data_IF_465602449830
#
_entry.id   IF_465602449830
#
_cell.length_a   1.000
_cell.length_b   1.000
_cell.length_c   1.000
_cell.angle_alpha   90.00
_cell.angle_beta   90.00
_cell.angle_gamma   90.00
#
_symmetry.space_group_name_H-M   'P 1'
#
loop_
_entity.id
_entity.type
_entity.pdbx_description
1 polymer ?
#
# COMPACT_ATOMS: atom_id res chain seq x y z
N UNK A 1 -30.94 26.74 10.33
CA UNK A 1 -30.17 26.67 11.77
C UNK A 1 -29.73 27.66 12.51
N UNK A 2 -29.09 28.23 11.86
CA UNK A 2 -28.07 29.77 12.33
C UNK A 2 -28.92 30.30 12.68
N UNK A 3 -29.70 30.91 12.45
CA UNK A 3 -30.69 31.88 12.90
C UNK A 3 -30.86 32.04 14.40
N UNK A 4 -31.51 30.47 14.49
CA UNK A 4 -32.32 30.11 15.94
C UNK A 4 -31.09 29.82 16.91
N UNK A 5 -29.72 29.95 16.16
CA UNK A 5 -28.38 29.97 17.01
C UNK A 5 -28.02 30.85 17.67
N UNK A 6 -28.08 32.23 16.91
CA UNK A 6 -27.78 33.21 17.17
C UNK A 6 -28.58 33.81 18.28
N UNK A 7 -30.00 33.22 18.40
CA UNK A 7 -30.25 33.58 19.75
C UNK A 7 -29.95 32.77 20.95
N UNK A 8 -29.99 31.56 20.71
CA UNK A 8 -29.96 30.29 21.74
C UNK A 8 -28.19 30.99 22.21
N UNK A 9 -27.35 31.25 21.35
CA UNK A 9 -25.88 31.25 22.06
C UNK A 9 -25.89 32.66 22.76
N UNK A 10 -26.68 33.55 22.63
CA UNK A 10 -26.89 34.81 23.62
C UNK A 10 -27.30 33.89 25.09
N UNK A 11 -27.96 32.91 25.26
CA UNK A 11 -28.44 32.62 26.72
C UNK A 11 -27.98 31.14 27.38
N UNK A 12 -27.06 31.17 25.94
CA UNK A 12 -25.96 29.79 26.76
C UNK A 12 -25.59 29.93 27.65
N UNK A 13 -25.25 29.40 28.93
CA UNK A 13 -24.42 29.00 30.28
C UNK A 13 -22.91 28.61 29.32
N UNK A 14 -22.02 28.79 30.77
CA UNK A 14 -20.76 28.57 30.19
C UNK A 14 -20.44 26.97 30.05
N UNK A 15 -20.14 26.34 28.63
CA UNK A 15 -20.18 25.44 28.32
C UNK A 15 -18.97 25.15 28.08
N UNK A 16 -17.81 25.48 28.60
CA UNK A 16 -16.61 25.28 29.35
C UNK A 16 -16.45 24.19 30.86
N UNK A 17 -17.69 24.57 31.44
CA UNK A 17 -17.51 24.39 32.93
C UNK A 17 -18.78 23.16 32.63
N UNK A 18 -19.51 23.16 32.30
CA UNK A 18 -20.62 21.75 32.79
C UNK A 18 -20.51 20.68 31.29
N UNK A 19 -20.06 19.79 31.85
CA UNK A 19 -19.55 18.59 30.85
C UNK A 19 -21.46 18.25 30.50
N UNK A 20 -22.54 18.27 31.23
CA UNK A 20 -23.70 17.75 30.83
C UNK A 20 -24.01 19.07 29.68
N UNK A 21 -24.19 20.43 29.68
CA UNK A 21 -24.24 20.96 28.68
C UNK A 21 -23.73 21.44 27.40
N UNK A 22 -22.13 20.91 27.61
CA UNK A 22 -21.59 20.68 26.65
C UNK A 22 -21.85 19.32 25.58
N UNK A 23 -21.89 18.42 26.11
CA UNK A 23 -22.65 17.11 25.54
C UNK A 23 -23.82 18.14 24.81
N UNK A 24 -25.10 18.40 25.49
CA UNK A 24 -26.32 18.92 25.14
C UNK A 24 -26.14 20.10 23.81
N UNK A 25 -25.12 20.78 23.65
CA UNK A 25 -25.07 21.72 22.88
C UNK A 25 -24.63 20.93 21.42
N UNK A 26 -23.65 19.73 21.92
CA UNK A 26 -22.70 18.99 20.62
C UNK A 26 -24.22 17.92 19.89
N UNK A 27 -25.43 17.82 20.43
CA UNK A 27 -26.01 17.02 20.08
C UNK A 27 -27.33 18.26 19.12
N UNK A 28 -27.44 19.16 19.71
CA UNK A 28 -28.24 20.39 18.97
C UNK A 28 -26.98 20.72 17.77
N UNK A 29 -25.77 21.24 17.69
CA UNK A 29 -24.86 22.18 16.86
C UNK A 29 -24.34 20.73 15.50
N UNK A 30 -24.86 19.65 15.77
CA UNK A 30 -24.71 19.17 15.03
C UNK A 30 -26.05 19.06 13.39
N UNK A 31 -26.85 19.65 13.87
CA UNK A 31 -27.77 20.02 12.73
C UNK A 31 -27.31 21.51 12.04
N UNK A 32 -26.33 22.09 12.47
CA UNK A 32 -25.96 23.15 11.87
C UNK A 32 -24.55 22.76 10.33
N UNK A 33 -24.57 21.35 10.43
CA UNK A 33 -24.32 20.71 9.23
C UNK A 33 -25.02 20.84 8.10
N UNK A 34 -25.98 21.15 8.34
CA UNK A 34 -27.04 20.89 6.73
C UNK A 34 -26.96 22.48 6.10
N UNK A 35 -26.66 23.21 6.98
CA UNK A 35 -26.64 24.85 6.41
C UNK A 35 -25.50 25.47 6.30
N UNK A 36 -24.30 24.43 6.79
CA UNK A 36 -23.15 24.91 6.89
C UNK A 36 -22.57 25.81 5.39
N UNK A 37 -22.99 24.91 4.00
CA UNK A 37 -22.25 25.70 2.67
C UNK A 37 -22.92 26.98 2.43
N UNK A 38 -23.88 26.87 2.81
CA UNK A 38 -24.86 28.59 2.71
C UNK A 38 -24.60 29.74 3.47
N UNK A 39 -23.89 29.20 5.20
CA UNK A 39 -23.63 29.78 6.16
C UNK A 39 -22.30 29.81 6.34
N UNK A 40 -21.32 30.18 6.01
CA UNK A 40 -20.10 29.87 5.97
C UNK A 40 -19.40 30.95 7.33
N UNK A 41 -19.74 32.08 7.28
CA UNK A 41 -19.30 32.97 8.76
C UNK A 41 -19.72 32.01 10.32
N UNK A 42 -21.11 31.65 10.39
CA UNK A 42 -22.29 31.06 11.18
C UNK A 42 -21.56 29.64 11.91
N UNK A 43 -21.24 29.11 10.77
CA UNK A 43 -20.78 27.87 10.77
C UNK A 43 -19.35 27.63 11.41
N UNK A 44 -18.18 28.71 11.40
CA UNK A 44 -17.07 28.95 11.92
C UNK A 44 -17.06 28.78 13.85
N UNK A 45 -18.10 29.18 13.98
CA UNK A 45 -18.30 29.92 15.12
C UNK A 45 -18.79 28.43 15.68
N UNK A 46 -19.41 27.98 15.28
CA UNK A 46 -20.23 26.46 15.69
C UNK A 46 -19.37 25.01 16.16
N UNK A 47 -18.29 25.38 14.58
CA UNK A 47 -17.02 24.36 14.49
C UNK A 47 -15.92 24.70 15.60
N UNK A 48 -15.99 26.23 15.55
CA UNK A 48 -14.74 26.60 17.28
C UNK A 48 -15.01 25.55 18.59
N UNK A 49 -16.58 25.77 18.62
CA UNK A 49 -17.19 25.77 20.10
C UNK A 49 -17.33 23.85 19.85
N UNK A 50 -17.76 22.83 18.72
CA UNK A 50 -17.34 21.88 18.39
C UNK A 50 -15.86 21.31 18.72
N UNK A 51 -14.56 21.83 17.93
CA UNK A 51 -13.41 21.90 18.44
C UNK A 51 -12.76 21.79 19.34
N UNK A 52 -13.52 22.99 20.62
CA UNK A 52 -12.94 23.47 22.17
C UNK A 52 -13.51 22.07 22.54
N UNK A 53 -14.65 21.74 22.65
CA UNK A 53 -15.16 20.64 23.57
C UNK A 53 -14.30 19.30 23.27
N UNK A 54 -14.00 18.94 22.14
CA UNK A 54 -13.23 17.99 21.81
C UNK A 54 -11.83 17.77 22.39
N UNK A 55 -11.48 19.04 22.55
CA UNK A 55 -9.67 19.44 23.02
C UNK A 55 -9.71 19.45 24.70
N UNK A 56 -10.68 19.60 25.01
CA UNK A 56 -11.09 19.57 26.53
C UNK A 56 -10.93 18.29 27.23
N UNK A 57 -9.94 18.53 28.05
CA UNK A 57 -9.27 17.78 28.83
C UNK A 57 -8.94 17.71 30.05
N UNK A 58 -9.98 17.54 30.86
CA UNK A 58 -10.63 18.17 32.20
C UNK A 58 -10.43 17.00 33.25
N UNK A 59 -9.36 17.15 34.07
CA UNK A 59 -9.02 15.64 35.04
C UNK A 59 -10.34 15.61 36.26
N UNK A 60 -11.38 16.71 35.92
CA UNK A 60 -12.89 16.45 36.75
C UNK A 60 -13.74 16.17 36.27
N UNK A 61 -14.63 14.99 36.46
CA UNK A 61 -15.87 14.44 36.00
C UNK A 61 -15.73 14.40 34.35
N UNK A 62 -14.22 13.08 34.43
CA UNK A 62 -13.68 12.56 33.10
C UNK A 62 -14.80 11.78 32.28
N UNK A 63 -15.80 10.87 32.89
CA UNK A 63 -16.43 9.89 32.25
C UNK A 63 -17.44 10.96 31.53
N UNK A 64 -18.10 12.13 32.03
CA UNK A 64 -19.03 12.95 31.54
C UNK A 64 -18.29 14.13 30.60
N UNK A 65 -17.11 13.88 30.49
CA UNK A 65 -16.44 14.51 29.84
C UNK A 65 -16.36 14.09 28.23
N UNK A 66 -15.87 12.58 28.60
CA UNK A 66 -16.00 11.92 27.42
C UNK A 66 -17.02 11.72 26.43
N UNK A 67 -18.36 11.88 27.21
CA UNK A 67 -19.31 11.50 26.73
C UNK A 67 -19.86 13.22 25.95
N UNK A 68 -19.40 14.14 26.59
CA UNK A 68 -19.24 15.27 25.92
C UNK A 68 -18.26 15.02 24.30
N UNK A 69 -17.01 14.94 24.38
CA UNK A 69 -16.43 14.49 23.64
C UNK A 69 -16.67 13.86 22.55
N UNK A 70 -17.08 12.65 22.36
CA UNK A 70 -17.85 11.58 21.96
C UNK A 70 -18.87 12.06 20.96
N UNK A 71 -19.77 13.15 21.47
CA UNK A 71 -20.96 13.40 21.01
C UNK A 71 -20.45 14.74 20.23
N UNK A 72 -19.45 15.55 20.29
CA UNK A 72 -18.45 16.75 19.82
C UNK A 72 -17.50 15.80 18.64
N UNK A 73 -17.23 14.53 18.08
CA UNK A 73 -17.04 14.17 17.35
C UNK A 73 -17.92 13.23 16.73
N UNK A 74 -18.82 12.97 16.86
CA UNK A 74 -20.04 12.64 16.27
C UNK A 74 -20.51 13.90 15.50
N UNK A 75 -20.68 14.90 16.21
CA UNK A 75 -21.00 16.30 15.30
C UNK A 75 -20.27 16.74 14.33
N UNK A 76 -19.20 16.56 14.48
CA UNK A 76 -17.76 17.26 13.56
C UNK A 76 -18.19 16.03 12.81
N UNK A 77 -18.24 14.77 12.56
CA UNK A 77 -18.31 14.19 11.38
C UNK A 77 -19.63 14.75 10.61
N UNK A 78 -20.07 15.17 10.70
CA UNK A 78 -21.60 15.74 9.90
C UNK A 78 -21.06 16.73 9.14
N UNK A 79 -20.22 17.55 9.65
CA UNK A 79 -19.29 18.91 8.84
C UNK A 79 -18.69 18.73 7.82
N UNK A 80 -18.55 18.80 6.77
CA UNK A 80 -17.58 19.16 5.47
C UNK A 80 -16.33 19.27 5.92
N UNK A 81 -14.96 18.32 5.58
CA UNK A 81 -13.41 18.23 6.49
C UNK A 81 -13.07 19.64 5.93
N UNK A 82 -13.39 19.77 4.48
CA UNK A 82 -13.02 21.14 3.83
C UNK A 82 -13.04 22.25 4.98
N UNK A 83 -14.45 22.22 5.17
CA UNK A 83 -14.92 23.67 5.94
C UNK A 83 -14.13 23.17 7.46
N UNK A 84 -13.88 22.27 8.03
CA UNK A 84 -13.27 21.83 9.50
C UNK A 84 -11.77 22.22 9.24
N UNK A 85 -10.84 21.83 8.63
CA UNK A 85 -9.74 22.46 8.10
C UNK A 85 -9.47 23.81 7.73
N UNK A 86 -10.24 24.59 7.20
CA UNK A 86 -10.52 25.85 7.38
C UNK A 86 -10.38 26.49 8.38
N UNK A 87 -11.06 26.19 8.96
CA UNK A 87 -11.53 26.71 10.66
C UNK A 87 -10.66 26.45 11.56
N UNK A 88 -9.73 25.54 11.44
CA UNK A 88 -8.61 25.10 12.70
C UNK A 88 -7.49 24.73 11.87
N UNK A 89 -6.60 25.78 12.68
CA UNK A 89 -5.39 25.72 12.18
C UNK A 89 -4.23 24.48 12.91
N UNK A 90 -4.04 23.91 11.90
CA UNK A 90 -2.64 22.46 12.02
C UNK A 90 -3.50 21.59 12.21
N UNK A 91 -4.64 21.39 11.53
CA UNK A 91 -6.04 20.68 11.89
C UNK A 91 -5.73 18.89 12.07
N UNK A 92 -4.33 19.07 10.96
CA UNK A 92 -4.19 17.25 10.81
C UNK A 92 -3.35 16.64 11.92
N UNK A 93 -2.15 18.14 12.16
CA UNK A 93 -1.38 17.91 13.30
C UNK A 93 -2.08 17.67 14.82
N UNK A 94 -2.92 18.63 14.80
CA UNK A 94 -4.09 18.66 16.31
C UNK A 94 -4.67 17.19 16.36
N UNK A 95 -5.40 16.90 15.07
CA UNK A 95 -6.29 15.59 15.03
C UNK A 95 -5.65 14.43 15.28
N UNK A 96 -4.17 14.24 14.74
CA UNK A 96 -3.03 13.27 15.43
C UNK A 96 -2.95 12.81 16.46
N UNK A 97 -2.65 14.60 17.20
CA UNK A 97 -1.98 14.51 18.45
C UNK A 97 -3.16 14.38 19.61
N UNK A 98 -3.98 14.25 19.16
CA UNK A 98 -5.61 14.48 19.94
C UNK A 98 -5.55 12.25 19.80
N UNK A 99 -5.40 11.95 18.80
CA UNK A 99 -5.72 10.09 19.00
C UNK A 99 -5.03 9.40 20.08
N UNK A 100 -3.20 10.44 19.92
CA UNK A 100 -2.60 9.64 20.68
C UNK A 100 -2.39 9.84 22.13
N UNK A 101 -2.82 10.29 22.40
CA UNK A 101 -3.44 11.56 23.74
C UNK A 101 -4.25 10.81 24.38
N UNK A 102 -5.33 9.81 23.40
CA UNK A 102 -6.89 9.64 23.99
C UNK A 102 -6.62 8.19 24.60
N UNK A 103 -7.15 8.10 25.80
CA UNK A 103 -7.42 6.61 26.62
C UNK A 103 -9.13 5.85 26.46
N UNK A 104 -9.92 7.42 26.19
CA UNK A 104 -11.06 6.35 26.66
C UNK A 104 -12.11 5.35 25.50
N UNK A 105 -11.89 4.57 25.38
CA UNK A 105 -12.59 3.73 24.21
C UNK A 105 -13.65 4.36 23.60
N UNK A 106 -14.97 4.89 24.25
CA UNK A 106 -15.53 5.56 23.69
C UNK A 106 -15.43 6.55 23.00
N UNK A 107 -14.75 7.47 22.88
CA UNK A 107 -14.18 8.68 22.23
C UNK A 107 -13.13 8.13 21.28
N UNK A 108 -12.26 7.09 21.18
CA UNK A 108 -11.84 6.48 20.37
C UNK A 108 -12.48 5.72 19.30
N UNK A 109 -13.74 5.36 19.76
CA UNK A 109 -14.68 4.87 18.46
C UNK A 109 -15.29 6.07 17.52
N UNK A 110 -15.89 7.21 18.01
CA UNK A 110 -16.10 7.94 17.30
C UNK A 110 -15.27 9.00 17.08
N UNK A 111 -13.93 8.87 17.31
CA UNK A 111 -12.90 9.70 16.40
C UNK A 111 -12.34 8.57 15.29
N UNK A 112 -12.30 7.20 15.89
CA UNK A 112 -12.21 6.46 14.54
C UNK A 112 -13.39 6.56 12.98
N UNK A 113 -14.36 7.26 13.16
CA UNK A 113 -15.53 7.01 12.39
C UNK A 113 -15.37 8.96 11.50
N UNK A 114 -14.68 9.78 12.34
CA UNK A 114 -13.70 11.12 11.72
C UNK A 114 -12.79 10.89 11.50
N UNK A 115 -11.93 9.98 11.59
CA UNK A 115 -10.78 9.67 11.06
C UNK A 115 -10.81 9.10 9.42
N UNK A 116 -11.49 8.18 9.69
CA UNK A 116 -12.59 7.78 8.34
C UNK A 116 -12.44 8.50 7.31
N UNK A 117 -13.63 9.52 7.74
CA UNK A 117 -13.97 10.63 6.88
C UNK A 117 -12.77 11.51 6.30
N UNK A 118 -11.58 11.86 7.65
CA UNK A 118 -10.75 12.92 6.30
C UNK A 118 -9.92 11.61 6.00
N UNK A 119 -9.29 10.61 6.17
CA UNK A 119 -8.95 9.74 5.15
C UNK A 119 -9.40 9.97 3.70
N UNK A 120 -10.50 9.20 3.71
CA UNK A 120 -10.94 9.23 2.45
C UNK A 120 -11.30 10.91 1.52
N UNK A 121 -11.54 11.65 2.46
CA UNK A 121 -11.40 12.99 1.76
C UNK A 121 -10.33 13.74 1.14
N UNK A 122 -8.97 13.32 1.92
CA UNK A 122 -7.68 13.16 1.93
C UNK A 122 -7.36 12.55 0.55
N UNK A 123 -7.66 11.03 0.35
CA UNK A 123 -7.70 9.96 -0.71
C UNK A 123 -8.49 10.23 -2.24
N UNK A 124 -9.68 10.94 -1.91
CA UNK A 124 -10.47 11.84 -2.97
C UNK A 124 -9.55 12.92 -3.58
N UNK A 125 -9.14 14.02 -2.95
CA UNK A 125 -8.33 15.05 -3.25
C UNK A 125 -6.55 15.03 -3.61
N UNK A 126 -5.92 13.91 -3.33
CA UNK A 126 -4.92 13.12 -3.75
C UNK A 126 -5.48 12.72 -4.98
N UNK A 127 -6.02 12.06 -5.85
CA UNK A 127 -6.88 11.57 -6.95
C UNK A 127 -7.27 12.48 -7.43
N UNK A 128 -7.78 13.79 -7.33
CA UNK A 128 -7.93 15.15 -7.79
C UNK A 128 -6.61 15.67 -8.56
N UNK A 129 -5.80 15.73 -7.57
CA UNK A 129 -4.62 16.56 -8.34
C UNK A 129 -3.60 15.68 -9.24
N UNK A 130 -3.87 14.61 -8.81
CA UNK A 130 -2.84 13.16 -9.56
C UNK A 130 -3.43 12.99 -11.27
N UNK A 131 -5.32 13.57 -11.24
CA UNK A 131 -6.26 13.52 -12.25
C UNK A 131 -5.35 15.00 -13.08
N UNK A 132 -5.38 16.34 -12.02
CA UNK A 132 -5.16 17.56 -13.14
C UNK A 132 -3.44 17.44 -13.04
N UNK A 133 -2.44 17.13 -12.45
CA UNK A 133 -1.18 16.75 -12.63
C UNK A 133 -0.83 15.96 -13.81
N UNK A 134 -1.89 14.90 -14.10
CA UNK A 134 -1.56 14.32 -15.84
C UNK A 134 -1.56 15.14 -16.85
N UNK A 135 -2.05 16.00 -16.79
CA UNK A 135 -2.47 17.45 -17.96
C UNK A 135 -1.17 18.20 -18.13
N UNK A 136 0.14 18.00 -16.79
CA UNK A 136 1.35 19.06 -17.32
C UNK A 136 2.51 18.20 -16.77
N UNK A 137 2.86 17.41 -17.51
CA UNK A 137 3.94 16.64 -17.25
C UNK A 137 5.31 17.27 -16.83
N UNK A 138 5.45 17.50 -15.68
CA UNK A 138 6.60 18.81 -14.77
C UNK A 138 7.95 18.11 -14.96
N UNK A 139 8.73 19.28 -14.70
CA UNK A 139 10.05 19.40 -15.15
C UNK A 139 10.93 17.89 -13.61
N UNK A 140 9.96 18.06 -12.72
CA UNK A 140 10.77 16.58 -12.12
C UNK A 140 10.31 15.46 -12.29
N UNK A 141 8.98 15.36 -13.06
CA UNK A 141 8.75 14.10 -13.66
C UNK A 141 9.92 13.83 -15.04
N UNK A 142 9.95 14.66 -15.52
CA UNK A 142 11.05 14.28 -16.95
C UNK A 142 12.65 13.74 -15.61
N UNK A 143 13.01 14.53 -14.98
CA UNK A 143 13.94 14.47 -14.12
C UNK A 143 13.87 12.89 -13.31
N UNK A 144 12.71 12.84 -13.14
CA UNK A 144 12.68 11.36 -12.57
C UNK A 144 12.24 9.99 -13.33
N UNK A 145 12.32 10.46 -14.58
CA UNK A 145 11.77 9.51 -15.62
C UNK A 145 13.09 9.33 -15.92
N UNK A 146 14.60 10.45 -16.18
CA UNK A 146 15.69 10.53 -16.61
C UNK A 146 16.97 10.16 -15.57
N UNK A 147 16.69 10.27 -14.47
CA UNK A 147 17.47 9.62 -13.74
C UNK A 147 17.68 7.88 -13.41
N UNK A 148 16.67 7.56 -13.41
CA UNK A 148 16.95 5.94 -13.59
C UNK A 148 17.88 5.55 -14.90
N UNK A 149 17.31 6.25 -15.77
CA UNK A 149 18.22 5.72 -17.22
C UNK A 149 20.01 6.24 -17.27
N UNK A 150 19.75 7.75 -16.43
CA UNK A 150 21.15 8.13 -16.30
C UNK A 150 21.90 6.91 -15.50
N UNK A 151 21.28 6.31 -14.09
CA UNK A 151 21.97 5.24 -13.04
C UNK A 151 22.40 4.15 -13.80
N UNK A 152 21.52 3.58 -14.40
CA UNK A 152 21.40 2.63 -15.16
C UNK A 152 21.74 2.72 -16.73
N UNK A 153 22.74 3.52 -17.23
CA UNK A 153 22.89 3.69 -18.84
C UNK A 153 23.82 2.62 -19.54
N UNK A 154 23.83 2.12 -20.28
CA UNK A 154 23.96 0.79 -21.02
C UNK A 154 25.50 1.26 -21.28
N UNK A 155 26.04 0.47 -20.50
CA UNK A 155 28.05 0.44 -20.62
C UNK A 155 28.32 -0.55 -19.76
N UNK A 156 28.07 -0.22 -18.35
CA UNK A 156 28.27 -1.05 -17.32
C UNK A 156 27.75 -2.38 -17.09
N UNK A 157 27.50 -3.05 -17.31
CA UNK A 157 26.80 -5.06 -17.15
C UNK A 157 26.78 -4.90 -15.43
N UNK A 158 27.52 -4.40 -14.75
CA UNK A 158 27.45 -4.88 -13.05
C UNK A 158 26.58 -3.84 -12.09
N UNK A 159 25.94 -3.21 -12.97
CA UNK A 159 25.35 -1.81 -11.94
C UNK A 159 24.19 -2.29 -10.88
N UNK A 160 23.39 -3.40 -11.52
CA UNK A 160 22.31 -4.40 -11.36
C UNK A 160 22.78 -4.79 -9.84
N UNK A 161 24.15 -5.10 -10.15
CA UNK A 161 24.48 -6.08 -9.02
C UNK A 161 25.23 -5.61 -7.79
N UNK A 162 25.46 -3.98 -7.74
CA UNK A 162 26.33 -3.25 -7.56
C UNK A 162 25.03 -2.74 -6.97
N UNK A 163 23.99 -1.78 -7.17
CA UNK A 163 22.86 -1.55 -6.04
C UNK A 163 21.54 -2.60 -6.81
N UNK A 164 21.42 -3.99 -6.05
CA UNK A 164 20.01 -4.48 -6.85
C UNK A 164 18.98 -3.69 -5.76
N UNK A 165 18.83 -2.94 -4.95
CA UNK A 165 17.46 -2.47 -4.90
C UNK A 165 17.39 -1.14 -4.99
N UNK A 166 18.01 -0.16 -6.05
CA UNK A 166 18.18 0.33 -7.05
C UNK A 166 17.43 0.03 -8.14
N UNK A 167 17.84 -1.16 -8.42
CA UNK A 167 17.95 -1.59 -9.84
C UNK A 167 16.46 -2.24 -10.00
N UNK A 168 15.66 -2.70 -8.84
CA UNK A 168 14.46 -3.14 -8.77
C UNK A 168 13.30 -2.33 -9.04
N UNK A 169 13.91 -0.96 -8.87
CA UNK A 169 13.06 0.21 -8.32
C UNK A 169 13.02 1.05 -10.27
N UNK A 170 14.56 0.86 -10.55
CA UNK A 170 14.56 1.82 -11.80
C UNK A 170 14.91 1.52 -12.81
N UNK A 171 15.52 -0.19 -13.11
CA UNK A 171 15.86 -1.05 -14.18
C UNK A 171 14.69 -0.98 -15.31
N UNK A 172 14.72 -0.61 -16.20
CA UNK A 172 14.20 -0.22 -17.42
C UNK A 172 14.50 -0.72 -18.89
N UNK A 173 14.51 -1.80 -19.28
CA UNK A 173 15.09 -1.91 -20.95
C UNK A 173 13.96 -1.37 -21.80
N UNK A 174 14.21 -0.32 -22.12
CA UNK A 174 13.28 0.40 -23.08
C UNK A 174 13.73 0.55 -24.73
N UNK A 175 12.55 0.31 -25.47
CA UNK A 175 13.54 -0.40 -27.12
C UNK A 175 13.88 1.08 -27.50
N UNK A 176 13.50 2.35 -26.71
CA UNK A 176 14.31 3.92 -27.39
C UNK A 176 15.82 3.73 -27.37
N UNK A 177 16.32 2.87 -26.93
CA UNK A 177 17.89 2.55 -26.76
C UNK A 177 17.88 2.24 -28.30
N UNK A 178 17.20 1.75 -29.48
CA UNK A 178 16.91 1.42 -30.60
C UNK A 178 17.33 2.40 -31.91
N UNK A 179 17.54 3.66 -31.34
CA UNK A 179 17.74 5.09 -32.46
C UNK A 179 19.08 5.39 -32.24
N UNK A 180 19.75 5.07 -31.01
CA UNK A 180 21.40 5.51 -30.95
C UNK A 180 22.18 4.78 -31.32
N UNK A 181 22.00 3.61 -31.70
CA UNK A 181 22.93 3.07 -31.43
C UNK A 181 22.78 1.94 -32.95
N UNK A 182 23.71 2.26 -33.59
CA UNK A 182 23.59 2.12 -35.13
C UNK A 182 23.51 1.04 -35.47
N UNK A 183 22.12 0.34 -36.37
CA UNK A 183 22.30 -0.68 -38.10
C UNK A 183 22.73 -1.88 -37.47
N UNK A 184 23.34 -2.66 -36.38
CA UNK A 184 23.94 -3.95 -36.36
C UNK A 184 23.57 -4.37 -35.29
N UNK A 185 22.33 -4.66 -34.47
CA UNK A 185 21.88 -5.50 -33.38
C UNK A 185 20.14 -5.28 -33.61
N UNK A 186 20.00 -6.43 -33.95
CA UNK A 186 18.36 -6.57 -34.49
C UNK A 186 17.62 -6.63 -33.19
N UNK A 187 16.34 -7.16 -33.41
CA UNK A 187 15.30 -6.41 -32.08
C UNK A 187 16.14 -7.06 -30.88
N UNK A 188 16.64 -6.64 -30.15
CA UNK A 188 16.72 -6.86 -28.41
C UNK A 188 15.50 -7.79 -28.13
N UNK A 189 15.69 -8.89 -27.32
CA UNK A 189 14.94 -9.95 -26.53
C UNK A 189 14.75 -9.07 -25.46
N UNK A 190 13.93 -8.70 -24.81
CA UNK A 190 13.97 -7.65 -23.42
C UNK A 190 13.74 -9.09 -22.54
N UNK A 191 12.71 -10.05 -22.61
CA UNK A 191 12.23 -11.25 -22.03
C UNK A 191 14.15 -11.62 -21.45
N UNK A 192 15.38 -11.80 -22.20
CA UNK A 192 16.33 -12.32 -21.98
C UNK A 192 16.97 -11.23 -21.31
N UNK A 193 17.18 -9.56 -21.35
CA UNK A 193 17.12 -8.81 -20.57
C UNK A 193 16.98 -8.33 -19.08
N UNK A 194 15.71 -8.96 -19.14
CA UNK A 194 14.82 -8.95 -17.76
C UNK A 194 15.27 -9.90 -17.39
N UNK A 195 15.60 -10.89 -17.54
CA UNK A 195 15.63 -12.56 -17.01
C UNK A 195 17.38 -12.91 -16.28
N UNK A 196 18.65 -12.21 -17.29
CA UNK A 196 19.63 -11.88 -16.78
C UNK A 196 19.80 -10.86 -15.92
N UNK A 197 18.93 -9.17 -15.56
CA UNK A 197 18.52 -8.72 -14.36
C UNK A 197 18.25 -9.46 -13.22
N UNK A 198 17.20 -10.19 -13.42
CA UNK A 198 16.61 -10.89 -12.42
C UNK A 198 17.89 -11.65 -11.46
N UNK A 199 18.68 -12.74 -12.40
CA UNK A 199 19.49 -13.53 -11.94
C UNK A 199 21.06 -12.46 -11.05
N UNK A 200 21.18 -11.86 -11.68
CA UNK A 200 22.38 -10.55 -11.29
C UNK A 200 21.31 -9.77 -9.53
N UNK A 201 20.09 -9.44 -9.73
CA UNK A 201 19.76 -8.96 -8.54
C UNK A 201 19.64 -9.57 -7.40
N UNK A 202 18.49 -10.97 -7.83
CA UNK A 202 18.60 -12.18 -6.94
C UNK A 202 19.72 -12.64 -6.41
N UNK A 203 21.24 -12.58 -7.16
CA UNK A 203 22.14 -13.04 -6.64
C UNK A 203 22.64 -11.83 -5.67
N UNK A 204 22.59 -10.66 -5.85
CA UNK A 204 22.85 -9.72 -5.04
C UNK A 204 22.52 -9.18 -3.89
N UNK A 205 21.62 -9.02 -4.01
CA UNK A 205 20.30 -9.37 -3.21
C UNK A 205 20.21 -9.63 -1.62
N UNK A 206 20.57 -9.12 -0.47
CA UNK A 206 21.07 -9.57 0.39
C UNK A 206 19.50 -9.84 1.67
N UNK A 207 18.86 -10.70 1.71
CA UNK A 207 17.76 -10.93 2.48
C UNK A 207 18.40 -11.62 3.87
N UNK A 208 18.56 -10.34 5.18
CA UNK A 208 18.94 -10.84 6.42
C UNK A 208 18.14 -11.48 6.91
N UNK A 209 17.05 -12.60 6.52
CA UNK A 209 16.04 -13.12 7.37
C UNK A 209 15.16 -12.36 7.86
N UNK A 210 14.95 -10.55 7.78
CA UNK A 210 14.33 -10.03 8.30
C UNK A 210 13.07 -9.88 7.54
N UNK A 211 11.80 -10.14 8.23
CA UNK A 211 10.41 -9.76 7.64
C UNK A 211 10.42 -8.63 7.15
N UNK A 212 10.76 -7.69 7.71
CA UNK A 212 10.68 -6.39 7.22
C UNK A 212 11.18 -6.12 6.15
N UNK A 213 12.92 -6.78 5.65
CA UNK A 213 13.78 -6.40 4.91
C UNK A 213 13.28 -7.37 3.52
N UNK A 214 12.30 -8.41 3.94
CA UNK A 214 11.69 -9.73 3.05
C UNK A 214 10.94 -8.78 2.06
N UNK A 215 10.14 -8.45 3.67
CA UNK A 215 8.57 -6.94 3.07
C UNK A 215 8.83 -5.97 2.11
N UNK A 216 10.47 -5.29 2.26
CA UNK A 216 10.49 -4.32 1.59
C UNK A 216 10.49 -4.84 -0.22
N UNK A 217 12.29 -5.52 0.35
CA UNK A 217 12.49 -6.30 -1.00
C UNK A 217 11.34 -7.25 -2.00
N UNK A 218 10.08 -7.80 -1.63
CA UNK A 218 8.87 -7.65 -2.21
C UNK A 218 7.81 -6.85 -2.86
N UNK A 219 8.24 -5.87 -1.90
CA UNK A 219 7.39 -4.55 -2.94
C UNK A 219 8.23 -3.89 -3.78
N UNK A 220 9.70 -4.00 -3.40
CA UNK A 220 10.32 -3.11 -4.74
C UNK A 220 10.60 -4.26 -5.41
N UNK A 221 10.57 -5.93 -5.56
CA UNK A 221 9.82 -6.56 -7.00
C UNK A 221 8.58 -6.28 -7.66
N UNK A 222 7.56 -5.69 -7.29
CA UNK A 222 6.53 -5.49 -7.87
C UNK A 222 6.46 -4.30 -9.27
N UNK A 223 7.51 -3.24 -8.65
CA UNK A 223 7.56 -2.18 -10.19
C UNK A 223 8.52 -3.13 -11.12
N UNK A 224 10.01 -3.88 -10.64
CA UNK A 224 10.54 -5.10 -11.55
C UNK A 224 9.42 -5.54 -12.59
N UNK A 225 8.46 -6.16 -11.82
CA UNK A 225 7.88 -7.55 -12.64
C UNK A 225 6.50 -6.42 -13.07
N UNK A 226 6.21 -5.72 -13.37
CA UNK A 226 5.39 -4.81 -14.21
C UNK A 226 6.10 -4.04 -14.95
N UNK A 227 7.10 -3.87 -15.07
CA UNK A 227 8.02 -3.38 -16.38
C UNK A 227 8.65 -4.77 -16.96
N UNK A 228 8.64 -5.73 -16.65
CA UNK A 228 9.23 -6.95 -17.51
C UNK A 228 8.04 -7.44 -18.61
N UNK A 229 6.59 -7.55 -17.16
CA UNK A 229 5.46 -7.85 -17.80
C UNK A 229 4.68 -6.90 -19.49
N UNK A 230 5.26 -5.76 -18.88
CA UNK A 230 5.20 -4.60 -20.11
C UNK A 230 5.65 -4.62 -21.34
N UNK A 231 7.06 -4.79 -21.01
CA UNK A 231 7.88 -4.89 -21.86
C UNK A 231 7.75 -6.19 -23.25
N UNK A 232 7.62 -7.20 -22.37
CA UNK A 232 6.82 -8.78 -23.16
C UNK A 232 5.86 -8.37 -23.66
N UNK A 233 4.67 -8.06 -23.19
CA UNK A 233 3.19 -7.70 -23.96
C UNK A 233 3.83 -6.28 -25.24
N UNK A 234 4.27 -5.70 -25.09
CA UNK A 234 5.09 -4.83 -26.18
C UNK A 234 5.94 -5.76 -26.49
N UNK A 235 6.76 -6.24 -26.67
CA UNK A 235 7.40 -7.40 -27.68
C UNK A 235 6.74 -8.37 -28.78
N UNK A 236 5.57 -8.65 -27.96
CA UNK A 236 4.45 -9.82 -28.62
C UNK A 236 3.66 -9.10 -29.78
N UNK A 237 3.50 -7.83 -29.04
CA UNK A 237 2.35 -6.94 -30.02
C UNK A 237 3.89 -6.29 -31.61
N UNK A 238 4.99 -5.64 -31.00
CA UNK A 238 5.70 -5.62 -32.43
C UNK A 238 6.12 -7.22 -33.28
N UNK A 239 5.79 -8.40 -32.88
CA UNK A 239 5.90 -9.59 -33.50
C UNK A 239 4.87 -10.37 -34.26
N UNK A 240 3.61 -10.05 -33.55
CA UNK A 240 2.53 -10.62 -34.16
C UNK A 240 1.36 -9.71 -33.62
N UNK A 241 0.92 -8.36 -35.20
CA UNK A 241 -0.69 -8.43 -34.61
C UNK A 241 -1.30 -8.68 -34.49
N UNK A 242 -1.51 -10.31 -34.87
CA UNK A 242 -3.06 -11.08 -34.70
C UNK A 242 -3.42 -11.69 -33.82
N UNK A 243 -4.67 -11.10 -33.28
CA UNK A 243 -5.81 -12.60 -32.12
C UNK A 243 -4.37 -13.04 -31.31
N UNK A 244 -4.09 -12.62 -30.19
CA UNK A 244 -3.67 -13.24 -29.40
C UNK A 244 -4.82 -12.75 -28.17
N UNK A 245 -6.01 -13.52 -27.84
CA UNK A 245 -6.67 -13.17 -27.10
C UNK A 245 -6.29 -12.49 -25.45
N UNK A 246 -5.16 -12.86 -25.32
CA UNK A 246 -4.76 -13.01 -23.79
C UNK A 246 -3.19 -13.37 -24.18
N UNK A 247 -2.52 -12.11 -24.31
CA UNK A 247 -1.20 -11.78 -24.54
C UNK A 247 -0.64 -11.67 -23.21
N UNK A 248 -1.48 -10.97 -21.70
CA UNK A 248 -0.81 -11.00 -20.79
C UNK A 248 -0.75 -12.15 -20.28
N UNK A 249 -1.42 -13.15 -20.59
CA UNK A 249 -1.84 -14.34 -19.54
C UNK A 249 -0.49 -14.86 -20.26
N UNK A 250 0.08 -15.20 -21.73
CA UNK A 250 1.39 -15.55 -22.26
C UNK A 250 2.56 -15.25 -21.43
N UNK A 251 2.79 -14.01 -21.56
CA UNK A 251 3.48 -13.20 -21.09
C UNK A 251 3.79 -13.50 -19.30
N UNK A 252 3.26 -13.57 -18.97
CA UNK A 252 3.46 -13.83 -17.46
C UNK A 252 3.55 -15.38 -17.52
N UNK A 253 3.21 -16.20 -18.39
CA UNK A 253 3.37 -17.55 -17.90
C UNK A 253 4.80 -17.95 -18.53
N UNK A 254 5.14 -17.18 -19.69
CA UNK A 254 6.91 -17.12 -19.68
C UNK A 254 7.40 -16.57 -18.73
N UNK A 255 7.83 -15.67 -18.46
CA UNK A 255 8.08 -15.44 -16.63
C UNK A 255 8.03 -16.32 -15.54
N UNK A 256 6.97 -16.96 -15.80
CA UNK A 256 6.57 -17.49 -14.65
C UNK A 256 7.76 -18.57 -14.89
N UNK A 257 7.60 -19.23 -15.87
CA UNK A 257 8.87 -20.59 -16.73
C UNK A 257 10.21 -20.05 -16.32
N UNK A 258 10.68 -19.14 -16.59
CA UNK A 258 12.13 -18.85 -16.35
C UNK A 258 12.25 -18.66 -15.12
N UNK A 259 11.38 -17.98 -14.18
CA UNK A 259 11.61 -17.72 -12.53
C UNK A 259 11.60 -19.20 -11.92
N UNK A 260 10.97 -20.17 -12.29
CA UNK A 260 11.20 -21.33 -11.66
C UNK A 260 12.24 -22.32 -11.95
N UNK A 261 12.99 -22.37 -13.37
CA UNK A 261 13.75 -22.41 -13.98
C UNK A 261 15.18 -21.69 -13.32
N UNK A 262 15.21 -20.76 -13.15
CA UNK A 262 16.35 -19.75 -12.31
C UNK A 262 16.32 -20.33 -10.73
N UNK A 263 15.03 -20.07 -10.18
CA UNK A 263 15.00 -20.81 -8.84
C UNK A 263 15.52 -22.19 -8.53
N UNK A 264 15.39 -23.10 -9.30
CA UNK A 264 15.76 -24.14 -9.06
C UNK A 264 17.46 -24.05 -8.89
N UNK A 265 17.35 -23.72 -10.34
CA UNK A 265 19.14 -23.56 -10.76
C UNK A 265 19.91 -22.98 -9.66
N UNK A 266 19.30 -22.01 -8.68
CA UNK A 266 20.37 -20.87 -8.17
C UNK A 266 20.28 -21.32 -6.73
N UNK A 267 21.45 -20.52 -6.34
CA UNK A 267 22.03 -20.73 -4.67
C UNK A 267 20.95 -20.39 -3.71
N UNK A 268 21.22 -21.06 -2.72
CA UNK A 268 20.08 -20.70 -1.71
C UNK A 268 19.77 -19.35 -1.45
N UNK A 269 20.23 -17.80 -1.88
CA UNK A 269 20.25 -17.08 -1.48
C UNK A 269 19.18 -16.31 -2.66
N UNK A 270 19.80 -16.90 -4.06
CA UNK A 270 19.05 -16.32 -4.91
C UNK A 270 17.67 -16.64 -5.48
N UNK A 271 17.62 -17.91 -4.74
CA UNK A 271 16.42 -18.78 -4.90
C UNK A 271 15.71 -18.27 -3.63
N UNK A 272 15.89 -17.48 -2.65
CA UNK A 272 14.94 -17.12 -1.31
C UNK A 272 14.62 -16.06 -2.75
N UNK A 273 15.30 -14.85 -3.01
CA UNK A 273 14.75 -13.65 -3.75
C UNK A 273 13.73 -14.22 -4.89
N UNK A 274 14.14 -14.89 -5.52
CA UNK A 274 13.58 -15.51 -6.72
C UNK A 274 11.71 -15.99 -6.20
N UNK A 275 11.61 -16.64 -5.25
CA UNK A 275 10.38 -17.00 -4.70
C UNK A 275 9.78 -15.83 -3.52
N UNK A 276 10.57 -14.89 -3.55
CA UNK A 276 9.47 -13.12 -2.95
C UNK A 276 9.11 -13.08 -4.52
N UNK A 277 9.95 -13.01 -5.74
CA UNK A 277 9.77 -12.64 -6.93
C UNK A 277 8.18 -12.68 -7.77
N UNK A 278 8.40 -14.56 -7.03
CA UNK A 278 7.38 -15.00 -7.97
C UNK A 278 5.76 -14.78 -7.37
N UNK A 279 6.29 -14.53 -5.70
CA UNK A 279 5.13 -13.61 -4.89
C UNK A 279 4.86 -12.14 -5.35
N UNK A 280 5.73 -11.61 -5.54
CA UNK A 280 5.89 -10.17 -6.40
C UNK A 280 4.51 -10.06 -7.78
N UNK A 281 5.17 -11.02 -8.75
CA UNK A 281 4.44 -11.24 -10.02
C UNK A 281 3.06 -11.56 -10.04
N UNK A 282 2.35 -12.47 -8.88
CA UNK A 282 1.50 -12.82 -8.73
C UNK A 282 0.21 -11.86 -8.52
N UNK A 283 1.10 -10.55 -7.46
CA UNK A 283 0.30 -9.72 -7.24
C UNK A 283 0.09 -8.05 -8.23
N UNK A 284 0.82 -8.33 -9.37
CA UNK A 284 1.11 -7.32 -10.48
C UNK A 284 0.31 -8.03 -11.29
N UNK A 285 -0.08 -9.13 -11.73
CA UNK A 285 -0.69 -9.98 -12.56
C UNK A 285 -2.27 -9.80 -12.48
N UNK A 286 -3.54 -9.29 -13.64
CA UNK A 286 -5.14 -9.14 -13.73
C UNK A 286 -5.60 -10.52 -13.07
N UNK A 287 -6.69 -10.22 -13.14
CA UNK A 287 -7.61 -11.20 -12.06
C UNK A 287 -7.57 -12.24 -13.32
N UNK A 288 -7.52 -11.83 -14.87
CA UNK A 288 -7.48 -12.91 -15.73
C UNK A 288 -6.57 -13.80 -15.69
N UNK A 289 -4.98 -13.76 -15.25
CA UNK A 289 -4.05 -14.60 -15.71
C UNK A 289 -4.58 -15.75 -13.95
N UNK A 290 -5.17 -16.16 -13.68
CA UNK A 290 -5.62 -17.05 -12.55
C UNK A 290 -4.69 -18.26 -12.57
N UNK A 291 -4.94 -18.66 -13.72
CA UNK A 291 -4.05 -19.91 -14.15
C UNK A 291 -2.85 -19.87 -13.31
N UNK A 292 -1.50 -18.96 -14.31
CA UNK A 292 -0.40 -18.32 -13.76
C UNK A 292 -0.32 -18.12 -12.07
N UNK A 293 -1.19 -17.58 -11.40
CA UNK A 293 -1.05 -17.61 -9.81
C UNK A 293 -1.33 -19.23 -9.44
N UNK A 294 -2.07 -20.03 -9.89
CA UNK A 294 -2.60 -21.13 -9.69
C UNK A 294 -1.65 -22.15 -9.93
N UNK A 295 -0.51 -22.25 -11.03
CA UNK A 295 0.92 -22.64 -10.83
C UNK A 295 1.95 -21.77 -9.87
N UNK A 296 1.84 -20.84 -9.60
CA UNK A 296 2.89 -20.01 -9.32
C UNK A 296 2.50 -20.46 -7.40
N UNK A 297 1.95 -20.46 -6.84
CA UNK A 297 0.99 -21.11 -5.47
C UNK A 297 1.27 -22.53 -5.51
N UNK A 298 1.05 -23.53 -6.74
CA UNK A 298 1.63 -24.67 -6.57
C UNK A 298 3.26 -25.09 -6.30
N UNK A 299 3.91 -24.62 -6.80
CA UNK A 299 5.18 -24.10 -6.75
C UNK A 299 5.76 -24.18 -5.47
N UNK A 300 5.56 -22.70 -5.26
CA UNK A 300 5.58 -22.22 -4.03
C UNK A 300 5.01 -23.56 -2.66
N UNK A 301 3.84 -23.61 -2.60
CA UNK A 301 3.07 -24.68 -1.70
C UNK A 301 4.45 -25.74 -1.74
N UNK A 302 4.93 -26.77 -2.82
CA UNK A 302 5.18 -27.78 -2.70
C UNK A 302 7.28 -27.46 -2.57
N UNK A 303 7.82 -26.16 -2.29
CA UNK A 303 8.40 -25.61 -1.70
C UNK A 303 8.90 -25.43 -0.26
N UNK A 304 7.65 -24.94 0.21
CA UNK A 304 7.28 -24.71 1.64
C UNK A 304 7.35 -26.32 2.36
N UNK A 305 6.71 -27.46 1.82
CA UNK A 305 6.71 -28.54 2.20
C UNK A 305 8.21 -29.54 2.05
N UNK A 306 9.05 -28.82 1.62
CA UNK A 306 10.26 -29.23 1.88
C UNK A 306 11.16 -29.04 2.88
N UNK A 307 11.31 -29.44 3.77
CA UNK A 307 11.53 -29.44 5.26
C UNK A 307 13.08 -29.34 5.30
N UNK A 308 13.62 -29.99 4.03
CA UNK A 308 15.16 -30.04 4.11
C UNK A 308 15.90 -29.08 3.63
N UNK A 309 15.08 -27.89 3.44
CA UNK A 309 15.39 -26.82 2.38
C UNK A 309 15.12 -25.34 3.63
N UNK A 310 15.32 -25.24 4.28
CA UNK A 310 14.61 -24.05 5.15
C UNK A 310 14.78 -22.53 4.43
N UNK A 311 15.57 -22.26 3.65
CA UNK A 311 15.87 -21.00 2.61
C UNK A 311 14.70 -21.02 2.05
N UNK A 312 13.73 -21.80 1.54
CA UNK A 312 12.76 -22.19 1.05
C UNK A 312 11.97 -22.00 1.23
N UNK A 313 11.45 -22.54 2.43
CA UNK A 313 10.84 -22.45 3.13
C UNK A 313 9.84 -21.03 3.95
N UNK A 314 10.91 -20.33 4.03
CA UNK A 314 10.65 -18.93 4.69
C UNK A 314 10.29 -18.02 3.48
N UNK A 315 10.76 -17.67 2.47
CA UNK A 315 10.78 -17.21 1.81
C UNK A 315 9.33 -17.66 0.69
N UNK A 316 9.13 -18.73 0.54
CA UNK A 316 7.82 -19.44 -0.02
C UNK A 316 6.66 -19.18 0.75
N UNK A 317 6.75 -19.21 2.03
CA UNK A 317 5.89 -18.89 3.12
C UNK A 317 5.62 -17.31 2.81
N UNK A 318 6.26 -16.49 3.06
CA UNK A 318 5.85 -14.96 2.85
C UNK A 318 5.28 -15.11 1.67
N UNK A 319 5.59 -15.32 0.39
CA UNK A 319 5.15 -15.16 -0.73
C UNK A 319 3.86 -16.42 -0.99
N UNK A 320 3.50 -17.42 -0.38
CA UNK A 320 2.46 -17.53 -0.35
C UNK A 320 1.12 -16.94 0.69
N UNK A 321 1.87 -16.55 1.27
CA UNK A 321 0.68 -15.86 2.24
C UNK A 321 -0.14 -14.98 1.76
N UNK A 322 0.57 -14.12 0.89
CA UNK A 322 -0.01 -12.88 0.12
C UNK A 322 -0.34 -13.35 -1.45
N UNK A 323 0.04 -14.80 -1.78
CA UNK A 323 -0.22 -15.45 -3.42
C UNK A 323 -2.31 -15.50 -2.74
N UNK A 324 -1.91 -15.86 -1.57
CA UNK A 324 -3.53 -16.56 -1.46
C UNK A 324 -4.67 -15.81 -1.08
N UNK A 325 -4.50 -14.11 -1.16
CA UNK A 325 -5.20 -13.00 -1.26
C UNK A 325 -5.73 -12.98 -2.27
N UNK A 326 -4.93 -13.26 -3.78
CA UNK A 326 -5.23 -12.79 -4.70
C UNK A 326 -5.39 -14.49 -6.14
N UNK A 327 -5.45 -15.27 -5.47
CA UNK A 327 -6.31 -16.59 -5.88
C UNK A 327 -7.87 -16.22 -6.27
N UNK A 328 -7.90 -17.12 -7.51
CA UNK A 328 -9.06 -16.75 -7.93
C UNK A 328 -10.43 -17.56 -6.71
N UNK A 329 -11.42 -16.75 -7.15
CA UNK A 329 -12.41 -17.42 -6.09
C UNK A 329 -13.25 -18.86 -6.21
N UNK A 330 -12.67 -19.57 -7.10
CA UNK A 330 -12.97 -20.95 -7.81
C UNK A 330 -11.88 -21.99 -7.14
N UNK A 331 -10.82 -21.25 -7.20
CA UNK A 331 -9.39 -21.97 -6.54
C UNK A 331 -9.22 -22.18 -5.11
N UNK A 332 -10.33 -22.38 -4.73
CA UNK A 332 -11.11 -22.97 -3.02
C UNK A 332 -10.17 -24.22 -2.37
N UNK A 333 -9.38 -24.96 -3.58
CA UNK A 333 -8.94 -26.33 -3.25
C UNK A 333 -7.38 -25.63 -2.78
N UNK A 334 -6.92 -24.68 -3.89
CA UNK A 334 -5.65 -24.24 -3.57
C UNK A 334 -5.22 -23.50 -2.06
N UNK A 335 -6.37 -22.77 -2.48
CA UNK A 335 -6.36 -21.60 -1.48
C UNK A 335 -6.38 -22.58 0.15
N UNK A 336 -7.40 -23.42 0.18
CA UNK A 336 -7.41 -24.62 1.59
C UNK A 336 -5.90 -24.96 1.85
N UNK A 337 -5.48 -25.96 0.87
CA UNK A 337 -3.71 -26.31 0.72
C UNK A 337 -3.18 -25.48 1.17
N UNK A 338 -2.80 -24.16 0.59
CA UNK A 338 -1.99 -23.19 0.83
C UNK A 338 -2.35 -22.92 2.70
N UNK A 339 -3.35 -22.69 3.17
CA UNK A 339 -3.61 -22.27 4.45
C UNK A 339 -2.65 -23.62 5.35
N UNK A 340 -3.22 -24.83 4.80
CA UNK A 340 -3.06 -25.76 5.89
C UNK A 340 -1.44 -25.83 5.53
N UNK A 341 -0.95 -25.61 4.45
CA UNK A 341 0.79 -26.10 4.71
C UNK A 341 1.44 -24.93 5.33
N UNK A 342 0.96 -23.45 5.27
CA UNK A 342 1.59 -22.61 6.27
C UNK A 342 0.99 -22.34 7.84
N UNK A 343 0.10 -23.23 7.71
CA UNK A 343 -0.63 -23.64 9.25
C UNK A 343 0.56 -24.43 10.03
N UNK A 344 0.82 -25.75 9.08
CA UNK A 344 1.89 -26.88 9.20
C UNK A 344 3.39 -26.53 9.75
N UNK A 345 3.83 -25.41 8.79
CA UNK A 345 4.90 -24.59 9.02
C UNK A 345 4.99 -23.80 9.91
N UNK A 346 3.97 -22.79 9.85
CA UNK A 346 3.76 -22.08 11.10
C UNK A 346 3.91 -22.44 12.20
N UNK A 347 3.34 -23.80 12.95
CA UNK A 347 3.23 -24.45 13.74
C UNK A 347 4.66 -24.63 14.14
N UNK A 348 6.05 -24.91 13.40
CA UNK A 348 6.95 -25.11 13.30
C UNK A 348 7.87 -24.07 13.54
N UNK A 349 7.24 -22.72 13.10
CA UNK A 349 7.49 -21.64 12.63
C UNK A 349 7.90 -20.47 13.88
N UNK A 350 6.63 -21.16 14.88
CA UNK A 350 5.97 -20.22 15.81
C UNK A 350 7.06 -20.66 16.82
N UNK A 351 7.57 -22.35 16.68
CA UNK A 351 8.38 -22.90 17.83
C UNK A 351 9.59 -22.42 18.45
N UNK A 352 10.33 -22.47 16.63
CA UNK A 352 11.26 -21.63 16.55
C UNK A 352 11.91 -20.09 16.86
N UNK A 353 10.75 -19.04 16.90
CA UNK A 353 10.79 -17.78 16.96
C UNK A 353 10.76 -18.07 18.88
N UNK A 354 10.15 -18.79 19.77
CA UNK A 354 9.48 -19.03 21.05
C UNK A 354 10.70 -19.52 21.60
N UNK A 355 11.50 -20.90 20.54
CA UNK A 355 13.16 -21.10 21.11
C UNK A 355 14.21 -20.09 21.20
N UNK A 356 14.22 -18.91 20.19
CA UNK A 356 14.56 -17.98 20.04
C UNK A 356 14.55 -16.82 21.23
N UNK A 357 13.20 -16.61 21.89
CA UNK A 357 12.77 -16.03 23.05
C UNK A 357 13.09 -16.49 23.95
N UNK A 358 13.27 -17.41 24.24
CA UNK A 358 13.79 -18.56 25.63
C UNK A 358 15.30 -18.81 25.83
N UNK A 359 15.83 -18.10 24.80
CA UNK A 359 17.32 -18.08 24.92
C UNK A 359 17.91 -16.68 25.01
N UNK A 360 17.29 -15.40 25.24
CA UNK A 360 17.70 -14.30 25.37
C UNK A 360 16.96 -13.64 26.55
#
# INVERSE_FOLDING_TARGET
>A
FYTAWDVIAKHVLDYSADPILAHSICLLLRWGAMDAEAYPEASENVLQILWGIVTSVQPSHGLQWAMARTSAFEALTQYEVSHIEKNTPDFKKRSTELLFSESNPNVLKAMEEFQVKILTYEHINRRRLVKEKRVVGSKIEKLLDVFPQVVFSSGERSKARDLPGAALLCLSFTPKDVSNQGASRGLRDPHAEYENAMVEIAASLQLSRNIFVALLALQSWKPFMRRWIRADILYFDAKSPAIILDKSSKAANDILKSMIRIAEEAIPRSSENVALAIGALCLVLPPSAHTVKSTASKFLLNWLLQHEHEHRQWSAAISLGLISSCLHVTDHKQKYENITGLVEVGTVLVLTVLDLFFSF
#
